data_IF_258756434551
#
_entry.id   IF_258756434551
#
_cell.length_a   1.000
_cell.length_b   1.000
_cell.length_c   1.000
_cell.angle_alpha   90.00
_cell.angle_beta   90.00
_cell.angle_gamma   90.00
#
_symmetry.space_group_name_H-M   'P 1'
#
loop_
_entity.id
_entity.type
_entity.pdbx_description
1 polymer ?
#
# COMPACT_ATOMS: atom_id res chain seq x y z
N UNK A 1 -26.12 -4.62 -5.28
CA UNK A 1 -26.24 -3.11 -6.25
C UNK A 1 -24.32 -2.49 -6.68
N UNK A 2 -24.69 -2.14 -7.85
CA UNK A 2 -22.99 -2.23 -8.80
C UNK A 2 -22.99 -0.56 -8.09
N UNK A 3 -21.93 -0.25 -7.93
CA UNK A 3 -21.33 1.13 -7.56
C UNK A 3 -21.38 1.87 -8.77
N UNK A 4 -22.21 3.36 -8.99
CA UNK A 4 -21.43 4.16 -9.59
C UNK A 4 -20.20 5.09 -9.60
N UNK A 5 -19.22 4.42 -10.40
CA UNK A 5 -18.06 5.28 -9.89
C UNK A 5 -17.88 6.31 -10.75
N UNK A 6 -18.81 7.18 -11.51
CA UNK A 6 -19.04 8.67 -11.48
C UNK A 6 -18.78 9.16 -10.76
N UNK A 7 -20.19 8.85 -9.64
CA UNK A 7 -20.04 9.47 -8.30
C UNK A 7 -19.30 9.42 -7.29
N UNK A 8 -18.88 8.03 -7.37
CA UNK A 8 -18.72 7.17 -5.96
C UNK A 8 -17.28 7.43 -6.14
N UNK A 9 -16.30 8.17 -4.90
CA UNK A 9 -14.65 8.42 -5.12
C UNK A 9 -14.04 7.65 -4.20
N UNK A 10 -14.88 6.77 -3.22
CA UNK A 10 -14.45 6.00 -2.95
C UNK A 10 -15.28 4.99 -2.34
N UNK A 11 -14.86 3.17 -1.76
CA UNK A 11 -15.41 2.33 -1.65
C UNK A 11 -14.63 1.42 -0.38
N UNK A 12 -15.33 0.59 -0.13
CA UNK A 12 -14.48 -0.57 1.11
C UNK A 12 -15.38 -1.87 0.85
N UNK A 13 -14.10 -3.06 0.77
CA UNK A 13 -14.75 -4.17 0.70
C UNK A 13 -15.48 -4.72 1.80
N UNK A 14 -16.67 -5.40 1.86
CA UNK A 14 -17.36 -5.99 2.66
C UNK A 14 -17.56 -7.64 2.53
N UNK A 15 -16.70 -8.13 3.30
CA UNK A 15 -16.69 -9.56 3.21
C UNK A 15 -18.01 -10.60 3.35
N UNK A 16 -18.40 -9.70 4.63
CA UNK A 16 -19.67 -10.95 5.17
C UNK A 16 -20.55 -10.80 3.90
N UNK A 17 -20.87 -9.71 3.09
CA UNK A 17 -21.56 -9.54 2.17
C UNK A 17 -21.29 -9.37 0.81
N UNK A 18 -19.94 -9.41 0.04
CA UNK A 18 -19.11 -9.85 -0.50
C UNK A 18 -19.48 -8.57 -1.82
N UNK A 19 -19.57 -7.47 -1.19
CA UNK A 19 -19.72 -6.50 -2.40
C UNK A 19 -18.63 -5.23 -1.61
N UNK A 20 -18.85 -4.39 -2.59
CA UNK A 20 -18.28 -2.99 -1.67
C UNK A 20 -19.18 -1.93 -2.36
N UNK A 21 -19.36 -1.21 -0.87
CA UNK A 21 -20.05 -0.28 -0.39
C UNK A 21 -19.23 0.79 -0.72
N UNK A 22 -19.88 1.81 -0.80
CA UNK A 22 -19.07 3.39 -1.31
C UNK A 22 -19.14 3.87 0.15
N UNK A 23 -18.20 4.92 0.50
CA UNK A 23 -17.54 5.89 1.22
C UNK A 23 -18.59 7.23 0.83
N UNK A 24 -19.49 7.49 1.73
CA UNK A 24 -20.04 8.48 1.06
C UNK A 24 -19.58 9.94 1.98
N UNK A 25 -18.89 9.54 3.54
CA UNK A 25 -17.86 10.76 4.05
C UNK A 25 -16.82 10.55 4.50
N UNK A 26 -16.16 10.88 3.41
CA UNK A 26 -14.68 10.76 3.48
C UNK A 26 -13.92 11.56 4.61
N UNK A 27 -12.71 11.13 4.81
CA UNK A 27 -11.75 12.41 5.85
C UNK A 27 -11.58 13.57 4.49
N UNK A 28 -11.16 14.90 4.87
CA UNK A 28 -11.06 15.97 3.72
C UNK A 28 -9.35 16.44 3.98
N UNK A 29 -8.79 16.06 4.62
CA UNK A 29 -7.25 15.84 4.68
C UNK A 29 -6.54 16.53 3.60
N UNK A 30 -5.83 17.61 3.49
CA UNK A 30 -5.30 18.07 2.37
C UNK A 30 -3.60 17.20 2.12
N UNK A 31 -2.60 18.04 1.17
CA UNK A 31 -1.32 17.60 1.36
C UNK A 31 -0.01 18.59 2.13
N UNK A 32 -1.37 19.61 2.43
CA UNK A 32 -1.06 21.14 3.07
C UNK A 32 -1.14 20.84 4.79
N UNK A 33 -1.68 19.73 5.19
CA UNK A 33 -1.97 19.37 6.26
C UNK A 33 -1.07 18.66 7.27
N UNK A 34 -0.49 17.89 6.06
CA UNK A 34 0.62 16.94 6.41
C UNK A 34 2.09 17.31 6.83
N UNK A 35 2.52 17.63 7.79
CA UNK A 35 3.91 18.36 8.12
C UNK A 35 5.07 17.34 7.93
N UNK A 36 6.60 17.63 7.79
CA UNK A 36 7.50 16.86 7.51
C UNK A 36 8.10 15.54 7.12
N UNK A 37 6.85 15.49 6.14
CA UNK A 37 7.17 14.30 4.74
C UNK A 37 6.78 14.65 3.55
N UNK A 38 7.68 15.77 2.90
CA UNK A 38 7.60 16.68 1.99
C UNK A 38 7.80 15.76 0.93
N UNK A 39 9.18 15.07 0.85
CA UNK A 39 9.79 13.96 -0.01
C UNK A 39 8.43 12.52 -0.13
N UNK A 40 7.72 12.25 0.74
CA UNK A 40 6.69 11.13 0.78
C UNK A 40 5.78 11.82 -0.44
N UNK A 41 5.33 12.73 0.26
CA UNK A 41 4.26 13.75 -0.10
C UNK A 41 4.98 13.88 -1.88
N UNK A 42 5.99 14.16 -2.17
CA UNK A 42 6.11 14.35 -4.15
C UNK A 42 6.48 12.84 -4.48
N UNK A 43 6.85 12.12 -4.04
CA UNK A 43 7.54 11.15 -4.27
C UNK A 43 5.86 10.15 -4.73
N UNK A 44 4.81 10.18 -3.64
CA UNK A 44 3.41 9.55 -4.03
C UNK A 44 2.86 10.04 -4.79
N UNK A 45 2.88 11.55 -5.13
CA UNK A 45 1.98 12.41 -5.93
C UNK A 45 2.24 12.39 -7.55
N UNK A 46 3.73 12.45 -7.43
CA UNK A 46 4.01 12.29 -8.90
C UNK A 46 3.89 10.68 -9.63
N UNK A 47 4.13 9.82 -8.60
CA UNK A 47 3.62 8.38 -8.58
C UNK A 47 2.12 8.17 -9.21
N UNK A 48 1.69 8.87 -8.74
CA UNK A 48 -0.19 8.37 -8.87
C UNK A 48 -0.51 9.80 -9.81
N UNK A 49 0.07 10.70 -10.44
CA UNK A 49 -0.09 11.80 -11.62
C UNK A 49 0.41 10.65 -12.46
N UNK A 50 1.62 9.68 -12.72
CA UNK A 50 1.92 9.31 -14.11
C UNK A 50 1.41 7.87 -14.05
N UNK A 51 0.47 7.58 -13.03
CA UNK A 51 -0.35 6.40 -12.83
C UNK A 51 -2.17 6.87 -13.78
N UNK A 52 -2.24 8.28 -13.63
CA UNK A 52 -3.51 8.95 -14.39
C UNK A 52 -3.50 9.43 -15.46
N UNK A 53 -2.02 9.67 -15.89
CA UNK A 53 -1.63 9.88 -17.27
C UNK A 53 -1.46 8.81 -17.88
N UNK A 54 -1.92 7.23 -17.57
CA UNK A 54 -1.67 6.06 -18.12
C UNK A 54 -0.28 6.23 -18.80
N UNK A 55 0.88 6.34 -17.62
CA UNK A 55 2.22 6.34 -17.56
C UNK A 55 2.87 4.89 -16.98
N UNK A 56 3.78 4.42 -17.03
CA UNK A 56 4.39 3.66 -15.56
C UNK A 56 4.43 4.19 -14.32
N UNK A 57 3.78 3.21 -13.45
CA UNK A 57 3.54 3.72 -12.37
C UNK A 57 3.94 2.29 -11.27
N UNK A 58 4.11 2.75 -9.92
CA UNK A 58 4.58 1.52 -9.19
C UNK A 58 3.20 1.64 -7.93
N UNK A 59 3.45 0.14 -7.45
CA UNK A 59 2.34 -0.16 -6.46
C UNK A 59 3.75 0.26 -5.53
N UNK A 60 2.87 0.79 -4.02
CA UNK A 60 3.93 1.55 -3.06
C UNK A 60 3.26 0.84 -1.70
N UNK A 61 4.39 1.29 -0.47
CA UNK A 61 4.15 0.37 0.15
C UNK A 61 4.98 2.00 1.29
N UNK A 62 4.13 2.24 2.25
CA UNK A 62 4.59 3.08 3.09
C UNK A 62 4.81 2.25 4.06
N UNK A 63 6.29 2.47 5.07
CA UNK A 63 6.06 1.93 6.20
C UNK A 63 7.14 2.89 7.45
N UNK A 64 6.46 2.13 8.55
CA UNK A 64 7.43 3.47 9.95
C UNK A 64 6.21 3.03 10.97
N UNK A 65 6.96 4.21 11.80
CA UNK A 65 5.90 4.03 12.99
C UNK A 65 4.14 4.29 13.15
N UNK A 66 3.52 4.00 13.91
CA UNK A 66 2.56 4.24 13.97
C UNK A 66 2.02 6.09 14.04
N UNK A 67 0.83 6.51 13.20
CA UNK A 67 1.05 7.75 13.96
C UNK A 67 1.78 9.08 12.97
N UNK A 68 2.71 8.66 12.33
CA UNK A 68 3.56 9.24 10.84
C UNK A 68 2.65 9.74 9.94
N UNK A 69 1.49 9.27 9.89
CA UNK A 69 0.89 9.97 8.45
C UNK A 69 0.41 9.06 7.39
N UNK A 70 1.07 7.78 7.33
CA UNK A 70 1.03 6.88 6.22
C UNK A 70 -0.18 6.97 5.78
N UNK A 71 -1.46 6.73 6.32
CA UNK A 71 -2.50 6.72 5.95
C UNK A 71 -3.20 8.04 5.52
N UNK A 72 -3.01 8.82 6.41
CA UNK A 72 -3.47 10.06 5.85
C UNK A 72 -2.77 10.65 4.42
N UNK A 73 -1.60 10.14 3.94
CA UNK A 73 -0.69 10.72 2.91
C UNK A 73 -1.67 10.13 1.63
N UNK A 74 -2.10 8.67 1.61
CA UNK A 74 -2.95 8.07 0.68
C UNK A 74 -4.50 8.89 0.70
N UNK A 75 -4.96 9.20 1.74
CA UNK A 75 -6.15 10.14 1.84
C UNK A 75 -6.03 11.22 0.92
N UNK A 76 -5.19 12.02 1.44
CA UNK A 76 -4.65 13.53 0.84
C UNK A 76 -4.44 13.14 -0.82
N UNK A 77 -3.62 12.00 -0.89
CA UNK A 77 -3.44 11.81 -2.46
C UNK A 77 -4.72 11.91 -3.46
N UNK A 78 -5.57 10.84 -2.73
CA UNK A 78 -7.12 10.75 -3.36
C UNK A 78 -7.81 12.12 -3.33
N UNK A 79 -7.95 12.45 -2.27
CA UNK A 79 -8.40 14.16 -2.87
C UNK A 79 -8.04 14.73 -3.06
N UNK A 80 -6.90 15.17 -3.68
CA UNK A 80 -5.89 16.14 -4.16
C UNK A 80 -6.45 15.86 -5.90
N UNK A 81 -6.55 14.30 -6.37
CA UNK A 81 -6.66 13.74 -7.57
C UNK A 81 -8.31 13.14 -7.74
N UNK A 82 -9.18 12.93 -7.00
CA UNK A 82 -10.13 12.35 -7.33
C UNK A 82 -11.04 12.74 -8.66
N UNK A 83 -11.14 14.49 -8.61
CA UNK A 83 -11.34 15.01 -10.18
C UNK A 83 -11.03 14.34 -11.48
N UNK A 84 -9.54 14.21 -11.37
CA UNK A 84 -9.15 13.43 -12.63
C UNK A 84 -9.21 12.09 -12.34
N UNK A 85 -10.53 11.30 -12.05
CA UNK A 85 -11.09 10.14 -12.05
C UNK A 85 -10.09 9.15 -11.01
N UNK A 86 -9.21 9.35 -9.88
CA UNK A 86 -8.92 8.74 -9.26
C UNK A 86 -9.93 8.00 -8.42
N UNK A 87 -9.92 7.15 -7.87
CA UNK A 87 -10.93 5.98 -7.00
C UNK A 87 -10.09 5.72 -6.40
N UNK A 88 -10.71 5.21 -5.10
CA UNK A 88 -10.29 4.27 -3.63
C UNK A 88 -11.07 3.44 -3.50
N UNK A 89 -10.35 2.36 -3.63
CA UNK A 89 -10.70 0.92 -2.56
C UNK A 89 -10.17 0.44 -1.57
N UNK A 90 -10.42 0.60 -0.16
CA UNK A 90 -10.29 0.05 1.03
C UNK A 90 -10.57 -1.41 1.27
N UNK A 91 -9.58 -2.07 1.20
CA UNK A 91 -9.90 -3.67 1.60
C UNK A 91 -8.84 -3.93 2.80
N UNK A 92 -9.50 -4.60 3.94
CA UNK A 92 -8.80 -4.98 4.97
C UNK A 92 -7.83 -5.88 4.65
N UNK A 93 -6.84 -5.88 5.58
CA UNK A 93 -5.84 -7.07 5.29
C UNK A 93 -5.91 -8.39 5.54
N UNK A 94 -7.06 -8.81 6.07
CA UNK A 94 -7.91 -10.53 6.51
C UNK A 94 -8.39 -10.67 5.12
N UNK A 95 -8.96 -9.42 4.49
CA UNK A 95 -9.85 -10.16 3.12
C UNK A 95 -9.04 -9.58 1.46
N UNK A 96 -7.50 -9.98 1.65
CA UNK A 96 -6.57 -9.31 0.68
C UNK A 96 -7.02 -10.84 0.09
N UNK A 97 -7.85 -11.85 0.11
CA UNK A 97 -7.85 -13.13 -0.61
C UNK A 97 -9.08 -12.66 -1.62
N UNK A 98 -9.84 -12.12 -1.00
CA UNK A 98 -10.73 -11.78 -2.34
C UNK A 98 -10.09 -10.04 -3.22
N UNK A 99 -9.08 -9.85 -2.99
CA UNK A 99 -8.35 -9.30 -4.55
C UNK A 99 -8.40 -9.58 -5.38
N UNK A 100 -8.32 -10.58 -6.31
CA UNK A 100 -8.50 -10.75 -7.64
C UNK A 100 -10.17 -10.68 -8.31
N UNK A 101 -11.52 -10.44 -7.27
CA UNK A 101 -12.62 -10.47 -7.83
C UNK A 101 -12.54 -8.66 -7.32
N UNK A 102 -12.32 -8.27 -6.60
CA UNK A 102 -11.99 -6.74 -6.98
C UNK A 102 -11.88 -6.38 -7.81
N UNK A 103 -10.53 -6.62 -8.36
CA UNK A 103 -9.99 -6.44 -9.75
C UNK A 103 -10.67 -6.48 -10.91
N UNK A 104 -11.42 -7.70 -10.99
CA UNK A 104 -11.79 -8.38 -12.03
C UNK A 104 -13.62 -7.00 -11.95
N UNK A 105 -13.85 -6.91 -11.61
CA UNK A 105 -15.14 -5.74 -11.11
C UNK A 105 -14.63 -4.63 -11.51
N UNK A 106 -13.42 -3.85 -11.64
CA UNK A 106 -13.07 -2.69 -11.84
C UNK A 106 -12.03 -2.75 -12.76
N UNK A 107 -10.96 -3.18 -13.34
CA UNK A 107 -10.25 -3.36 -14.21
C UNK A 107 -10.60 -2.89 -16.02
N UNK A 108 -11.89 -2.97 -16.02
CA UNK A 108 -12.25 -2.53 -17.61
C UNK A 108 -12.99 -1.43 -17.02
N UNK A 109 -13.03 -0.66 -16.23
CA UNK A 109 -13.88 0.49 -15.99
C UNK A 109 -12.56 2.06 -16.30
N UNK A 110 -13.22 3.28 -16.41
CA UNK A 110 -12.24 3.86 -17.21
C UNK A 110 -11.85 4.85 -16.19
N UNK A 111 -11.99 4.66 -14.80
CA UNK A 111 -11.63 5.27 -13.67
C UNK A 111 -10.17 4.99 -13.05
N UNK A 112 -9.52 5.41 -12.80
CA UNK A 112 -7.97 4.49 -12.33
C UNK A 112 -8.31 4.55 -10.65
N UNK A 113 -7.52 2.81 -10.29
CA UNK A 113 -8.04 2.54 -9.12
C UNK A 113 -6.72 2.42 -8.44
N UNK A 114 -6.84 2.84 -6.57
CA UNK A 114 -5.93 2.22 -6.02
C UNK A 114 -6.75 1.92 -4.81
N UNK A 115 -6.35 0.74 -5.31
CA UNK A 115 -6.60 -0.57 -3.75
C UNK A 115 -5.44 0.01 -2.96
N UNK A 116 -6.00 0.19 -1.56
CA UNK A 116 -5.71 0.48 -0.62
C UNK A 116 -5.49 -0.37 0.97
N UNK A 117 -4.67 -0.97 1.19
CA UNK A 117 -4.76 -1.84 2.19
C UNK A 117 -3.77 -1.54 3.64
N UNK A 118 -4.48 -1.36 4.57
CA UNK A 118 -3.89 -0.84 5.94
C UNK A 118 -3.17 -1.66 6.93
N UNK A 119 -2.24 -1.28 7.67
CA UNK A 119 -1.99 -2.08 8.19
C UNK A 119 -1.10 -3.64 7.90
N UNK A 120 -0.87 -3.76 6.84
CA UNK A 120 -0.38 -4.79 6.06
C UNK A 120 1.07 -5.58 6.49
N UNK A 121 0.77 -7.06 6.87
CA UNK A 121 1.69 -7.77 7.46
C UNK A 121 2.04 -8.94 6.55
N UNK A 122 3.29 -9.61 5.86
CA UNK A 122 3.13 -10.41 5.61
C UNK A 122 3.53 -11.85 6.37
N UNK A 123 2.80 -12.40 6.66
CA UNK A 123 2.02 -13.50 7.64
C UNK A 123 2.74 -15.03 6.13
N UNK A 124 3.61 -15.30 6.02
CA UNK A 124 3.70 -16.21 5.08
C UNK A 124 2.84 -17.77 4.99
N UNK A 125 2.36 -18.30 3.99
CA UNK A 125 0.97 -19.18 4.25
C UNK A 125 0.11 -19.01 4.05
N UNK A 126 -1.01 -17.76 4.41
CA UNK A 126 -1.49 -17.17 3.89
C UNK A 126 -2.40 -16.94 3.08
N UNK A 127 -3.30 -17.69 2.31
CA UNK A 127 -4.30 -17.24 1.57
C UNK A 127 -3.99 -15.77 0.31
N UNK A 128 -4.44 -14.45 2.07
CA UNK A 128 -4.42 -13.24 1.33
C UNK A 128 -2.86 -12.96 0.20
N UNK A 129 -1.72 -13.75 1.16
CA UNK A 129 -0.35 -13.74 0.96
C UNK A 129 -0.30 -14.03 -0.91
N UNK A 130 -0.80 -14.67 -0.95
CA UNK A 130 -0.83 -15.45 -2.43
C UNK A 130 -1.36 -14.85 -3.42
N UNK A 131 -3.10 -13.88 -2.74
CA UNK A 131 -4.11 -13.38 -3.69
C UNK A 131 -3.12 -11.92 -3.97
N UNK A 132 -2.74 -11.21 -3.03
CA UNK A 132 -1.62 -10.46 -3.43
C UNK A 132 -0.71 -10.43 -4.02
N UNK A 133 0.35 -11.70 -3.91
CA UNK A 133 1.21 -11.54 -4.83
C UNK A 133 1.02 -11.86 -6.33
N UNK A 134 -0.35 -12.73 -6.58
CA UNK A 134 -0.63 -13.18 -8.15
C UNK A 134 -1.29 -11.85 -8.43
N UNK A 135 -1.97 -10.65 -7.72
CA UNK A 135 -1.96 -9.40 -8.57
C UNK A 135 -0.88 -8.69 -8.64
N UNK A 136 0.03 -8.49 -8.10
CA UNK A 136 1.26 -8.10 -7.79
C UNK A 136 2.34 -8.10 -9.26
N UNK A 137 2.19 -9.71 -9.37
CA UNK A 137 2.95 -10.58 -10.02
C UNK A 137 2.45 -10.23 -11.73
N UNK A 138 0.90 -10.29 -11.64
CA UNK A 138 0.73 -11.21 -13.14
C UNK A 138 0.22 -12.43 -12.89
N UNK A 139 -0.56 -12.79 -13.27
CA UNK A 139 -0.60 -14.22 -13.15
C UNK A 139 -0.35 -14.54 -14.71
N UNK A 140 -1.03 -15.63 -15.85
CA UNK A 140 -1.30 -15.89 -17.16
C UNK A 140 -2.09 -14.37 -17.33
N UNK A 141 -2.93 -13.55 -17.11
CA UNK A 141 -3.48 -12.52 -17.14
C UNK A 141 -2.51 -11.01 -17.00
N UNK A 142 -2.22 -10.45 -18.13
CA UNK A 142 -1.76 -9.11 -17.43
C UNK A 142 -2.44 -8.08 -16.41
N UNK A 143 -1.29 -7.60 -15.81
CA UNK A 143 -2.20 -6.93 -15.03
C UNK A 143 -2.70 -5.76 -14.96
N UNK A 144 -3.74 -5.31 -14.40
CA UNK A 144 -4.69 -3.95 -14.80
C UNK A 144 -3.97 -2.98 -15.10
N UNK A 145 -3.96 -2.56 -16.09
CA UNK A 145 -3.51 -0.93 -16.58
C UNK A 145 -4.13 -0.27 -15.71
N UNK A 146 -5.04 0.10 -14.79
CA UNK A 146 -6.05 0.73 -14.24
C UNK A 146 -6.14 0.99 -12.36
N UNK A 147 -5.03 -0.13 -12.04
CA UNK A 147 -5.49 -0.81 -10.70
C UNK A 147 -3.92 -0.17 -10.43
N UNK A 148 -3.57 0.12 -9.16
CA UNK A 148 -2.26 -0.26 -8.11
C UNK A 148 -2.71 -0.30 -6.72
N UNK A 149 -1.66 -1.23 -6.06
CA UNK A 149 -1.94 -1.46 -4.61
C UNK A 149 -1.04 -0.01 -3.80
N UNK A 150 -1.83 -0.20 -3.37
CA UNK A 150 -0.90 1.13 -2.22
C UNK A 150 -1.40 0.29 -0.79
N UNK A 151 -0.09 0.00 0.05
CA UNK A 151 -0.17 -0.68 1.36
C UNK A 151 0.38 0.12 2.48
N UNK A 152 0.08 0.27 3.62
CA UNK A 152 0.46 0.84 4.53
C UNK A 152 1.32 -0.55 5.64
N UNK A 153 2.20 0.06 6.45
CA UNK A 153 2.93 -1.24 7.21
C UNK A 153 3.22 -0.05 8.79
N UNK A 154 2.89 -1.40 9.76
CA UNK A 154 3.52 -0.57 10.93
C UNK A 154 4.79 -1.12 11.77
N UNK A 155 5.24 -2.24 10.89
CA UNK A 155 6.71 -3.20 11.36
C UNK A 155 7.33 -2.04 10.46
N UNK A 156 8.47 -1.77 10.93
CA UNK A 156 10.20 -1.68 10.21
C UNK A 156 10.73 -3.02 9.52
N UNK A 157 10.06 -4.57 10.29
CA UNK A 157 10.15 -5.83 9.82
C UNK A 157 9.52 -6.46 8.60
N UNK A 158 9.79 -6.11 7.47
CA UNK A 158 8.80 -6.89 6.71
C UNK A 158 9.89 -7.24 5.86
N UNK A 159 11.06 -7.06 6.71
CA UNK A 159 12.70 -7.74 6.14
C UNK A 159 13.15 -7.43 7.37
N UNK A 160 13.62 -8.84 7.66
CA UNK A 160 14.47 -8.72 9.24
C UNK A 160 15.83 -8.33 8.46
N UNK A 161 16.14 -7.75 9.46
CA UNK A 161 17.60 -6.59 9.45
C UNK A 161 18.65 -7.30 9.15
N UNK A 162 19.16 -7.78 7.96
CA UNK A 162 20.24 -8.55 7.14
C UNK A 162 21.36 -7.83 7.51
N UNK A 163 21.68 -6.69 8.24
CA UNK A 163 22.73 -5.97 7.93
C UNK A 163 23.43 -6.03 9.68
N UNK A 164 22.95 -6.41 10.70
CA UNK A 164 23.48 -6.14 11.77
C UNK A 164 23.99 -7.86 12.22
N UNK A 165 23.23 -8.89 12.14
CA UNK A 165 23.43 -10.21 13.18
C UNK A 165 24.24 -11.09 12.10
N UNK A 166 24.51 -10.66 10.73
CA UNK A 166 25.71 -11.38 10.32
C UNK A 166 27.37 -11.68 10.67
N UNK A 167 27.45 -11.36 12.12
CA UNK A 167 28.90 -11.21 13.08
C UNK A 167 28.50 -12.50 13.57
N UNK A 168 27.20 -13.17 14.43
CA UNK A 168 27.26 -13.50 15.45
C UNK A 168 26.26 -15.00 15.38
N UNK A 169 25.36 -15.30 14.36
CA UNK A 169 24.63 -16.32 13.58
C UNK A 169 25.54 -17.95 14.24
N UNK A 170 25.74 -18.45 15.68
CA UNK A 170 25.98 -19.90 15.12
C UNK A 170 24.71 -20.82 14.93
N UNK A 171 25.14 -21.67 13.36
CA UNK A 171 24.39 -22.91 13.71
C UNK A 171 23.53 -23.83 14.20
N UNK A 172 22.27 -23.57 13.85
CA UNK A 172 20.96 -24.92 14.90
C UNK A 172 20.03 -24.63 13.67
N UNK A 173 19.99 -25.75 12.80
CA UNK A 173 19.13 -26.91 12.24
C UNK A 173 17.63 -26.17 11.82
N UNK A 174 16.85 -25.38 12.42
CA UNK A 174 15.90 -24.73 11.90
C UNK A 174 15.60 -23.55 10.69
N UNK A 175 17.01 -23.04 10.67
CA UNK A 175 17.44 -22.08 9.20
C UNK A 175 17.08 -22.24 8.01
N UNK A 176 16.78 -23.39 7.73
CA UNK A 176 16.59 -23.22 5.91
C UNK A 176 15.15 -22.68 5.64
N UNK A 177 14.09 -23.08 6.98
CA UNK A 177 12.63 -22.72 6.73
C UNK A 177 12.22 -20.74 7.14
N UNK A 178 13.66 -20.40 7.93
CA UNK A 178 13.38 -19.46 8.09
C UNK A 178 13.97 -18.30 7.02
N UNK A 179 15.01 -18.70 6.49
CA UNK A 179 16.11 -18.65 5.00
C UNK A 179 14.71 -18.26 4.44
N UNK A 180 13.76 -19.11 3.90
CA UNK A 180 13.49 -19.86 2.60
C UNK A 180 11.66 -18.82 2.74
N UNK A 181 11.16 -18.40 3.87
CA UNK A 181 10.06 -17.70 4.46
C UNK A 181 10.75 -16.33 4.25
N UNK A 182 11.97 -16.05 4.67
CA UNK A 182 12.56 -14.67 4.51
C UNK A 182 12.61 -14.10 3.34
N UNK A 183 13.42 -15.28 1.91
CA UNK A 183 13.35 -14.98 0.70
C UNK A 183 11.86 -14.47 0.04
N UNK A 184 10.90 -15.34 0.17
CA UNK A 184 9.59 -15.03 -0.27
C UNK A 184 9.07 -13.41 0.44
N UNK A 185 9.55 -13.31 1.66
CA UNK A 185 8.67 -11.94 2.14
C UNK A 185 9.47 -10.64 1.30
N UNK A 186 11.00 -11.07 1.18
CA UNK A 186 11.77 -9.80 0.34
C UNK A 186 11.19 -9.87 -1.25
N UNK A 187 11.14 -11.15 -1.71
CA UNK A 187 10.61 -11.09 -3.30
C UNK A 187 8.85 -10.68 -3.44
N UNK A 188 7.97 -10.26 -2.28
CA UNK A 188 6.84 -9.82 -2.70
C UNK A 188 7.21 -7.94 -2.25
N UNK A 189 7.61 -8.36 -1.37
CA UNK A 189 8.17 -6.70 -1.19
C UNK A 189 8.76 -5.74 -1.78
N UNK A 190 9.54 -6.34 -2.75
CA UNK A 190 10.26 -5.93 -4.24
C UNK A 190 9.86 -5.96 -5.28
N UNK A 191 8.16 -6.27 -4.94
CA UNK A 191 6.93 -5.95 -6.53
C UNK A 191 5.81 -4.35 -6.00
N UNK A 192 6.48 -3.85 -4.69
CA UNK A 192 6.21 -2.51 -4.60
C UNK A 192 6.80 -1.55 -5.21
N UNK A 193 7.13 -1.06 -6.40
CA UNK A 193 8.45 -0.77 -6.67
C UNK A 193 8.94 1.23 -6.65
N UNK A 194 7.32 1.24 -5.18
CA UNK A 194 7.81 2.56 -4.61
C UNK A 194 7.87 2.40 -3.28
N UNK A 195 9.06 2.75 -2.10
CA UNK A 195 9.21 2.40 -0.88
C UNK A 195 8.97 3.82 -0.06
N UNK A 196 7.97 3.75 0.44
CA UNK A 196 8.32 5.32 1.70
C UNK A 196 8.37 4.96 3.07
N UNK A 197 9.43 5.48 3.74
CA UNK A 197 9.66 5.68 4.81
C UNK A 197 9.61 6.45 5.47
N UNK A 198 8.44 6.42 6.71
CA UNK A 198 8.23 7.21 7.67
C UNK A 198 8.46 7.15 8.91
N UNK A 199 9.76 8.00 9.50
CA UNK A 199 10.39 7.93 10.79
C UNK A 199 9.25 8.94 11.63
N UNK A 200 9.12 8.85 12.89
CA UNK A 200 8.82 10.21 14.14
C UNK A 200 9.80 11.07 13.49
N UNK A 201 9.24 12.03 13.53
CA UNK A 201 10.18 13.45 13.96
C UNK A 201 10.47 13.66 15.30
N UNK A 202 12.51 13.57 15.05
CA UNK A 202 12.94 13.83 16.54
C UNK A 202 12.60 15.52 16.65
N UNK A 203 11.26 15.72 17.40
CA UNK A 203 11.52 17.43 17.74
C UNK A 203 12.99 17.37 18.64
N UNK A 204 13.44 16.39 19.53
CA UNK A 204 14.45 16.62 20.83
C UNK A 204 15.65 16.82 19.43
N UNK A 205 16.02 16.36 18.83
CA UNK A 205 17.11 16.67 17.82
C UNK A 205 16.82 17.46 17.32
N UNK A 206 15.70 17.82 16.82
CA UNK A 206 16.08 19.46 15.85
C UNK A 206 16.21 20.85 16.76
N UNK A 207 15.69 21.10 17.70
CA UNK A 207 15.99 21.52 18.74
C UNK A 207 17.63 22.26 19.27
N UNK A 208 18.14 21.15 19.29
CA UNK A 208 19.15 20.44 19.70
C UNK A 208 20.46 21.40 18.57
N UNK A 209 19.98 21.25 17.54
CA UNK A 209 20.86 22.18 15.54
C UNK A 209 21.12 23.41 15.99
N UNK A 210 19.49 24.06 16.55
CA UNK A 210 18.74 25.44 16.47
C UNK A 210 19.68 26.38 17.67
N UNK A 211 20.04 25.65 18.51
CA UNK A 211 20.70 26.49 19.87
C UNK A 211 22.10 26.55 19.64
#
# INVERSE_FOLDING_TARGET
MSIDWNKTIAAIWRPRKGYLRAIENMDRIGLDQLIGIDEQKQQLSRNTERFLSAQGANNALLWGSRGTGKSSLIKAVLNNYQERGLRLIQVDRNDLIELPEIVDEIRELAQRFIVFCDDLTFDIGEASYRALKSVLDGSIEAPPSNVLIYATSNRRHLLPEYMDENREARVVGDDLHLADTTEEKLALSDRFGLWLSFYPVNWQGYLKIVD
#
